data_IF_483425646765
#
_entry.id   IF_483425646765
#
_cell.length_a   1.000
_cell.length_b   1.000
_cell.length_c   1.000
_cell.angle_alpha   90.00
_cell.angle_beta   90.00
_cell.angle_gamma   90.00
#
_symmetry.space_group_name_H-M   'P 1'
#
loop_
_entity.id
_entity.type
_entity.pdbx_description
1 polymer ?
#
# COMPACT_ATOMS: atom_id res chain seq x y z
N UNK A 1 -44.57 35.36 17.37
CA UNK A 1 -45.72 34.59 17.52
C UNK A 1 -45.39 33.39 16.63
N UNK A 2 -44.98 31.90 16.67
CA UNK A 2 -45.55 30.32 15.83
C UNK A 2 -43.96 30.65 14.98
N UNK A 3 -42.65 30.04 15.03
CA UNK A 3 -42.70 28.33 15.20
C UNK A 3 -42.95 27.43 14.41
N UNK A 4 -41.66 26.95 13.64
CA UNK A 4 -42.05 25.13 12.67
C UNK A 4 -41.84 25.73 11.69
N UNK A 5 -40.05 25.33 11.60
CA UNK A 5 -39.79 23.90 11.44
C UNK A 5 -39.36 23.35 9.89
N UNK A 6 -38.23 23.20 9.60
CA UNK A 6 -37.74 22.97 7.66
C UNK A 6 -37.20 22.21 8.00
N UNK A 7 -37.81 20.52 8.19
CA UNK A 7 -37.33 18.99 8.15
C UNK A 7 -38.59 18.26 7.13
N UNK A 8 -37.86 17.74 6.47
CA UNK A 8 -38.60 17.04 5.56
C UNK A 8 -38.48 17.59 4.16
N UNK A 9 -36.99 17.45 3.49
CA UNK A 9 -37.03 17.40 1.91
C UNK A 9 -35.80 16.28 1.55
N UNK A 10 -36.25 15.22 2.47
CA UNK A 10 -35.66 13.77 1.94
C UNK A 10 -36.32 12.56 1.85
N UNK A 11 -37.23 12.15 0.59
CA UNK A 11 -38.01 10.93 0.22
C UNK A 11 -38.89 11.15 -0.88
N UNK A 12 -38.79 9.62 -1.92
CA UNK A 12 -40.02 10.12 -2.69
C UNK A 12 -39.28 10.61 -4.14
N UNK A 13 -38.23 9.94 -4.75
CA UNK A 13 -38.35 9.36 -5.86
C UNK A 13 -37.40 8.59 -6.14
N UNK A 14 -38.31 7.26 -6.10
CA UNK A 14 -38.36 5.83 -6.43
C UNK A 14 -39.79 5.41 -6.62
N UNK A 15 -39.57 5.28 -8.03
CA UNK A 15 -40.67 3.76 -8.28
C UNK A 15 -41.32 4.62 -9.42
N UNK A 16 -41.14 5.16 -10.72
CA UNK A 16 -41.98 5.20 -11.59
C UNK A 16 -41.56 4.61 -13.03
N UNK A 17 -41.45 3.61 -13.39
CA UNK A 17 -41.56 2.81 -15.01
C UNK A 17 -41.46 1.41 -15.11
N UNK A 18 -42.43 0.76 -14.88
CA UNK A 18 -42.69 -0.39 -15.58
C UNK A 18 -43.99 -0.82 -16.34
N UNK A 19 -43.87 -0.78 -17.74
CA UNK A 19 -44.68 -0.86 -18.64
C UNK A 19 -45.36 -0.69 -19.63
N UNK A 20 -45.10 -0.43 -20.85
CA UNK A 20 -45.93 -0.91 -21.51
C UNK A 20 -45.08 -1.78 -22.86
N UNK A 21 -44.99 -3.28 -23.21
CA UNK A 21 -44.30 -3.87 -24.27
C UNK A 21 -44.21 -3.67 -25.64
N UNK A 22 -43.67 -4.01 -26.85
CA UNK A 22 -43.75 -4.51 -28.04
C UNK A 22 -42.96 -4.89 -28.19
N UNK A 23 -43.10 -6.42 -29.02
CA UNK A 23 -42.32 -7.78 -29.48
C UNK A 23 -41.24 -7.37 -30.77
N UNK A 24 -40.44 -7.54 -30.37
CA UNK A 24 -39.60 -7.71 -31.43
C UNK A 24 -37.69 -8.56 -31.12
N UNK A 25 -38.03 -9.67 -31.36
CA UNK A 25 -36.23 -9.90 -31.19
C UNK A 25 -35.53 -9.26 -31.67
N UNK A 26 -34.55 -8.94 -30.87
CA UNK A 26 -33.09 -8.50 -31.39
C UNK A 26 -32.09 -8.37 -30.32
N UNK A 27 -31.66 -8.96 -29.94
CA UNK A 27 -30.16 -9.62 -29.05
C UNK A 27 -28.98 -8.45 -29.17
N UNK A 28 -29.70 -6.98 -28.46
CA UNK A 28 -29.01 -6.05 -28.11
C UNK A 28 -27.78 -6.11 -27.43
N UNK A 29 -26.41 -6.60 -27.91
CA UNK A 29 -25.58 -6.29 -26.53
C UNK A 29 -25.31 -4.89 -26.20
N UNK A 30 -25.49 -5.25 -24.96
CA UNK A 30 -24.87 -3.80 -23.89
C UNK A 30 -23.87 -3.58 -24.05
N UNK A 31 -23.55 -2.64 -25.10
CA UNK A 31 -22.27 -1.97 -25.23
C UNK A 31 -21.34 -1.58 -24.44
N UNK A 32 -20.13 -2.12 -24.27
CA UNK A 32 -19.41 -1.86 -22.92
C UNK A 32 -18.88 -0.33 -23.18
N UNK A 33 -19.33 0.45 -23.77
CA UNK A 33 -19.35 1.64 -23.52
C UNK A 33 -20.31 2.45 -22.25
N UNK A 34 -21.24 1.59 -21.68
CA UNK A 34 -22.13 2.19 -20.73
C UNK A 34 -21.60 1.74 -19.24
N UNK A 35 -20.70 0.51 -19.45
CA UNK A 35 -20.45 0.10 -17.79
C UNK A 35 -19.01 1.44 -17.88
N UNK A 36 -18.23 1.22 -18.96
CA UNK A 36 -17.31 2.33 -18.63
C UNK A 36 -17.67 4.15 -17.99
N UNK A 37 -19.12 4.22 -18.58
CA UNK A 37 -19.38 5.78 -17.56
C UNK A 37 -19.83 5.47 -16.22
N UNK A 38 -19.72 4.30 -15.93
CA UNK A 38 -20.50 4.02 -14.90
C UNK A 38 -18.64 3.89 -13.38
N UNK A 39 -17.89 3.94 -13.65
CA UNK A 39 -16.94 3.55 -13.08
C UNK A 39 -16.41 2.27 -12.98
N UNK A 40 -17.31 1.14 -13.05
CA UNK A 40 -17.19 -0.17 -12.89
C UNK A 40 -15.90 -0.83 -13.87
N UNK A 41 -15.00 -0.17 -14.51
CA UNK A 41 -14.06 -0.81 -14.66
C UNK A 41 -13.24 -0.50 -13.91
N UNK A 42 -12.81 -1.03 -12.59
CA UNK A 42 -11.87 -1.24 -11.84
C UNK A 42 -10.34 -1.63 -13.42
N UNK A 43 -9.60 -0.46 -13.30
CA UNK A 43 -8.40 -0.65 -14.57
C UNK A 43 -7.83 -1.96 -14.55
N UNK A 44 -8.46 -2.13 -15.42
CA UNK A 44 -8.03 -3.85 -15.80
C UNK A 44 -6.63 -4.26 -15.84
N UNK A 45 -5.47 -3.10 -15.80
CA UNK A 45 -4.46 -3.48 -15.81
C UNK A 45 -3.67 -3.45 -14.32
N UNK A 46 -4.37 -3.23 -13.64
CA UNK A 46 -3.84 -3.75 -12.36
C UNK A 46 -4.78 -4.11 -10.86
N UNK A 47 -4.44 -5.27 -10.59
CA UNK A 47 -5.25 -5.73 -9.45
C UNK A 47 -5.34 -5.35 -8.10
N UNK A 48 -5.88 -3.55 -8.27
CA UNK A 48 -6.04 -3.11 -6.68
C UNK A 48 -6.74 -3.78 -5.84
N UNK A 49 -6.59 -3.37 -4.57
CA UNK A 49 -6.57 -4.62 -3.65
C UNK A 49 -8.03 -3.49 -2.45
N UNK A 50 -8.39 -2.39 -3.48
CA UNK A 50 -9.37 -1.33 -3.35
C UNK A 50 -10.60 -2.10 -3.25
N UNK A 51 -10.87 -3.11 -4.70
CA UNK A 51 -11.98 -4.06 -4.97
C UNK A 51 -12.36 -5.21 -4.18
N UNK A 52 -13.06 -5.85 -4.67
CA UNK A 52 -13.01 -7.58 -4.58
C UNK A 52 -12.09 -7.99 -4.73
N UNK A 53 -11.53 -9.20 -4.63
CA UNK A 53 -10.07 -10.41 -5.07
C UNK A 53 -11.03 -10.43 -6.71
N UNK A 54 -10.11 -11.03 -7.60
CA UNK A 54 -10.90 -11.61 -8.85
C UNK A 54 -11.69 -12.37 -9.00
N UNK A 55 -10.81 -13.31 -7.76
CA UNK A 55 -11.11 -14.87 -8.04
C UNK A 55 -13.09 -15.33 -7.52
N UNK A 56 -13.18 -13.89 -6.68
CA UNK A 56 -14.19 -14.00 -5.61
C UNK A 56 -15.68 -12.79 -6.02
N UNK A 57 -15.04 -12.24 -7.31
CA UNK A 57 -15.96 -11.77 -7.94
C UNK A 57 -17.01 -11.89 -8.55
N UNK A 58 -18.44 -11.37 -9.15
CA UNK A 58 -18.98 -11.73 -9.92
C UNK A 58 -18.62 -11.94 -10.86
N UNK A 59 -17.87 -11.41 -11.84
CA UNK A 59 -17.12 -11.37 -13.11
C UNK A 59 -16.39 -12.44 -12.93
N UNK A 60 -16.48 -12.86 -14.38
CA UNK A 60 -15.77 -14.01 -15.03
C UNK A 60 -14.20 -13.78 -15.44
N UNK A 61 -13.57 -13.09 -14.88
CA UNK A 61 -12.26 -12.34 -15.24
C UNK A 61 -11.18 -12.31 -14.24
N UNK A 62 -11.16 -13.34 -13.80
CA UNK A 62 -9.96 -14.19 -12.67
C UNK A 62 -9.12 -15.08 -13.61
N UNK A 63 -9.36 -15.72 -14.30
CA UNK A 63 -7.93 -16.50 -15.44
C UNK A 63 -7.47 -15.27 -16.22
N UNK A 64 -8.09 -14.28 -16.85
CA UNK A 64 -7.44 -12.93 -17.63
C UNK A 64 -6.82 -12.38 -16.93
N UNK A 65 -7.19 -11.72 -15.19
CA UNK A 65 -6.37 -11.06 -13.99
C UNK A 65 -4.93 -12.39 -13.72
N UNK A 66 -5.01 -13.25 -13.72
CA UNK A 66 -4.23 -13.92 -13.42
C UNK A 66 -3.19 -13.89 -14.06
N UNK A 67 -3.31 -14.07 -15.66
CA UNK A 67 -2.53 -14.25 -16.80
C UNK A 67 -1.84 -13.21 -16.70
N UNK A 68 -2.52 -11.74 -16.91
CA UNK A 68 -1.75 -10.26 -16.85
C UNK A 68 -0.93 -9.99 -16.02
N UNK A 69 -1.22 -10.48 -14.45
CA UNK A 69 -0.49 -10.60 -13.35
C UNK A 69 1.14 -11.27 -13.66
N UNK A 70 0.97 -12.23 -13.62
CA UNK A 70 2.04 -13.30 -14.55
C UNK A 70 3.32 -12.31 -15.87
N UNK A 71 2.54 -11.68 -16.58
CA UNK A 71 3.27 -11.09 -17.51
C UNK A 71 3.51 -9.98 -16.92
N UNK A 72 3.30 -9.04 -16.31
CA UNK A 72 3.17 -7.85 -15.39
C UNK A 72 4.56 -8.14 -14.50
N UNK A 73 4.43 -9.21 -13.80
CA UNK A 73 5.54 -9.91 -13.19
C UNK A 73 7.08 -10.26 -13.75
N UNK A 74 6.78 -10.39 -14.77
CA UNK A 74 7.55 -10.99 -15.48
C UNK A 74 8.59 -10.05 -16.02
N UNK A 75 7.98 -9.23 -16.68
CA UNK A 75 7.96 -7.39 -17.42
C UNK A 75 8.83 -6.65 -15.95
N UNK A 76 8.03 -6.74 -14.71
CA UNK A 76 8.85 -6.31 -13.42
C UNK A 76 10.22 -6.96 -13.08
N UNK A 77 10.23 -8.04 -13.19
CA UNK A 77 12.07 -8.80 -12.83
C UNK A 77 12.95 -8.57 -13.76
N UNK A 78 12.84 -8.51 -15.46
CA UNK A 78 13.70 -7.39 -16.23
C UNK A 78 13.71 -6.21 -16.18
N UNK A 79 12.95 -5.52 -15.84
CA UNK A 79 12.80 -4.17 -15.50
C UNK A 79 14.36 -4.05 -14.72
N UNK A 80 13.62 -4.72 -13.15
CA UNK A 80 15.34 -4.68 -12.44
C UNK A 80 16.44 -4.62 -12.24
N UNK A 81 16.12 -6.14 -13.28
CA UNK A 81 17.68 -6.51 -13.57
C UNK A 81 18.24 -5.24 -14.53
N UNK A 82 17.60 -4.55 -15.55
CA UNK A 82 17.96 -3.51 -16.30
C UNK A 82 18.27 -2.55 -16.11
N UNK A 83 17.82 -1.89 -14.86
CA UNK A 83 17.78 -0.78 -14.45
C UNK A 83 18.69 -0.39 -13.49
N UNK A 84 19.49 0.78 -13.97
CA UNK A 84 20.55 1.65 -12.86
C UNK A 84 19.70 2.82 -11.90
N UNK A 85 18.99 2.02 -10.92
CA UNK A 85 18.50 3.62 -10.26
C UNK A 85 19.35 3.78 -9.10
N UNK A 86 19.11 5.29 -9.25
CA UNK A 86 19.78 6.05 -7.99
C UNK A 86 19.30 6.58 -7.21
N UNK A 87 18.82 5.07 -6.43
CA UNK A 87 18.09 4.77 -5.21
C UNK A 87 18.80 5.85 -3.77
N UNK A 88 20.29 6.08 -4.03
CA UNK A 88 20.62 6.80 -3.08
C UNK A 88 20.18 8.36 -3.19
N UNK A 89 20.34 8.92 -4.01
CA UNK A 89 20.15 10.21 -4.18
C UNK A 89 18.39 10.54 -3.92
N UNK A 90 17.94 9.69 -3.90
CA UNK A 90 15.92 9.56 -3.80
C UNK A 90 15.85 9.71 -2.23
N UNK A 91 16.74 8.92 -1.80
CA UNK A 91 16.54 8.16 -0.10
C UNK A 91 16.96 9.83 0.37
N UNK A 92 18.46 10.41 -0.04
CA UNK A 92 19.12 11.56 0.98
C UNK A 92 17.62 12.28 0.50
N UNK A 93 17.45 12.49 -0.98
CA UNK A 93 16.58 14.18 -1.19
C UNK A 93 15.03 13.70 -0.04
N UNK A 94 14.91 12.60 0.45
CA UNK A 94 13.52 12.30 1.39
C UNK A 94 14.11 12.91 2.50
N UNK A 95 15.55 12.85 3.30
CA UNK A 95 15.65 13.29 4.28
C UNK A 95 16.00 14.63 4.19
N UNK A 96 16.37 15.20 3.56
CA UNK A 96 17.23 16.49 3.14
C UNK A 96 15.78 17.83 3.27
N UNK A 97 15.40 17.44 3.44
CA UNK A 97 13.02 18.37 3.45
C UNK A 97 13.63 19.92 2.98
N UNK A 98 14.55 20.27 2.31
CA UNK A 98 14.61 21.06 1.65
C UNK A 98 13.24 21.63 1.27
N UNK A 99 12.70 22.62 2.03
CA UNK A 99 11.72 23.42 1.71
C UNK A 99 11.84 24.17 0.27
N UNK A 100 10.62 24.03 -1.17
CA UNK A 100 10.63 24.65 -2.63
C UNK A 100 10.41 23.28 -3.48
N UNK A 101 10.36 21.99 -3.59
CA UNK A 101 9.69 21.15 -3.94
C UNK A 101 8.66 20.25 -3.94
N UNK A 102 7.33 21.24 -4.58
CA UNK A 102 6.28 20.90 -4.42
C UNK A 102 6.16 21.01 -6.29
N UNK A 103 5.97 19.69 -6.55
CA UNK A 103 6.05 19.33 -7.95
C UNK A 103 4.55 19.60 -8.64
N UNK A 104 4.80 20.55 -9.69
CA UNK A 104 3.41 21.32 -10.20
C UNK A 104 2.92 20.00 -11.35
N UNK A 105 1.98 19.24 -10.82
CA UNK A 105 1.58 18.27 -11.82
C UNK A 105 0.27 19.30 -12.90
N UNK A 106 0.78 19.61 -14.22
CA UNK A 106 -0.45 19.84 -15.40
C UNK A 106 -1.32 18.43 -15.34
N UNK A 107 -2.31 18.79 -14.68
CA UNK A 107 -3.10 17.75 -14.73
C UNK A 107 -3.88 17.77 -16.29
N UNK A 108 -3.32 16.29 -16.31
CA UNK A 108 -3.94 15.95 -17.70
C UNK A 108 -4.87 16.39 -18.73
N UNK A 109 -4.56 17.35 -19.97
CA UNK A 109 -5.58 17.99 -20.72
C UNK A 109 -6.62 16.50 -21.13
N UNK A 110 -7.69 16.22 -20.01
CA UNK A 110 -8.86 15.70 -20.41
C UNK A 110 -9.27 16.78 -21.67
N UNK A 111 -8.74 15.94 -22.98
CA UNK A 111 -9.61 16.72 -24.36
C UNK A 111 -11.04 16.20 -24.42
N UNK A 112 -11.83 16.54 -23.51
CA UNK A 112 -13.30 16.78 -23.80
C UNK A 112 -13.80 18.36 -23.54
N UNK A 113 -14.16 18.99 -24.73
CA UNK A 113 -14.81 20.10 -24.67
C UNK A 113 -14.61 21.60 -24.06
N UNK A 114 -13.70 22.73 -24.80
CA UNK A 114 -13.79 24.21 -24.49
C UNK A 114 -14.70 24.59 -23.97
N UNK A 115 -15.39 24.74 -22.95
CA UNK A 115 -16.01 26.00 -22.76
C UNK A 115 -14.87 26.64 -21.81
N UNK A 116 -14.92 28.01 -22.50
CA UNK A 116 -13.63 29.50 -21.97
C UNK A 116 -13.89 29.64 -20.46
N UNK A 117 -13.87 29.04 -19.37
CA UNK A 117 -13.43 29.25 -18.15
C UNK A 117 -12.53 30.43 -17.62
N UNK A 118 -12.96 31.73 -16.93
CA UNK A 118 -11.57 32.37 -17.05
C UNK A 118 -10.45 32.00 -16.50
N UNK A 119 -9.26 32.17 -16.95
CA UNK A 119 -7.89 31.69 -16.86
C UNK A 119 -7.57 31.64 -14.95
N UNK A 120 -7.89 32.29 -14.63
CA UNK A 120 -7.76 32.58 -13.22
C UNK A 120 -7.73 31.25 -12.06
N UNK A 121 -8.63 30.29 -12.69
CA UNK A 121 -8.73 29.25 -11.49
C UNK A 121 -8.26 28.03 -11.53
N UNK A 122 -7.35 27.91 -12.51
CA UNK A 122 -6.12 26.26 -12.90
C UNK A 122 -6.30 26.51 -11.75
N UNK A 123 -6.41 25.83 -10.02
CA UNK A 123 -5.68 25.31 -8.78
C UNK A 123 -4.48 24.13 -9.65
N UNK A 124 -3.52 24.97 -9.60
CA UNK A 124 -2.49 24.14 -9.61
C UNK A 124 -2.20 22.86 -8.86
N UNK A 125 -2.11 21.53 -9.19
CA UNK A 125 -2.13 21.01 -7.87
C UNK A 125 -0.98 20.26 -7.78
N UNK A 126 -0.60 20.55 -6.66
CA UNK A 126 0.97 19.76 -5.98
C UNK A 126 1.02 18.72 -5.07
N UNK A 127 1.71 17.73 -5.72
CA UNK A 127 2.02 16.39 -5.08
C UNK A 127 2.75 17.01 -4.12
N UNK A 128 2.84 16.03 -3.09
CA UNK A 128 3.86 16.28 -1.86
C UNK A 128 4.67 14.92 -2.28
N UNK A 129 6.10 15.57 -2.11
CA UNK A 129 7.25 14.83 -2.10
C UNK A 129 6.98 13.12 -1.72
N UNK A 130 6.18 13.43 -0.42
CA UNK A 130 6.54 12.07 0.23
C UNK A 130 5.46 11.52 -0.46
N UNK A 131 4.53 11.74 -1.20
CA UNK A 131 3.25 11.10 -1.69
C UNK A 131 3.63 10.03 -2.80
N UNK A 132 3.07 8.91 -2.46
CA UNK A 132 3.06 7.77 -3.35
C UNK A 132 3.84 7.18 -3.21
N UNK A 133 5.08 7.26 -1.92
CA UNK A 133 6.37 7.09 -2.13
C UNK A 133 6.48 5.40 -1.70
N UNK A 134 5.46 4.66 -1.21
CA UNK A 134 5.44 3.08 -0.47
C UNK A 134 5.13 2.08 -1.80
N UNK A 135 5.98 0.86 -1.83
CA UNK A 135 5.41 0.15 -2.49
C UNK A 135 4.21 -0.23 -2.06
N UNK A 136 3.05 -0.69 -3.17
CA UNK A 136 1.79 -1.13 -2.90
C UNK A 136 1.73 -2.45 -3.37
N UNK A 137 1.00 -3.30 -2.71
CA UNK A 137 0.59 -5.00 -3.34
C UNK A 137 -0.48 -4.58 -4.28
N UNK A 138 -0.66 -5.37 -4.90
CA UNK A 138 -1.78 -6.16 -5.89
C UNK A 138 -2.29 -7.10 -5.12
N UNK A 139 -3.35 -7.67 -5.13
CA UNK A 139 -4.47 -8.95 -4.95
C UNK A 139 -3.14 -9.84 -5.71
N UNK A 140 -2.95 -11.14 -4.65
CA UNK A 140 -2.42 -12.09 -5.13
C UNK A 140 -3.10 -13.15 -5.94
N UNK A 141 -3.47 -13.00 -7.63
CA UNK A 141 -4.49 -13.71 -8.25
C UNK A 141 -3.60 -14.66 -8.73
N UNK A 142 -2.12 -14.64 -9.41
CA UNK A 142 -1.72 -15.35 -9.57
C UNK A 142 -0.83 -15.78 -9.16
N UNK A 143 -0.81 -17.39 -9.05
CA UNK A 143 0.30 -17.85 -7.65
C UNK A 143 1.24 -18.62 -8.40
N UNK A 144 2.68 -17.77 -8.16
CA UNK A 144 4.00 -18.00 -9.06
C UNK A 144 4.03 -19.49 -8.55
N UNK A 145 5.04 -20.49 -9.38
CA UNK A 145 4.94 -21.50 -9.19
C UNK A 145 6.47 -22.31 -8.08
N UNK A 146 7.38 -20.86 -8.25
CA UNK A 146 8.09 -20.24 -7.44
C UNK A 146 7.61 -19.76 -5.61
N UNK A 147 6.44 -20.08 -5.76
CA UNK A 147 5.85 -19.05 -4.60
C UNK A 147 6.77 -19.81 -3.11
N UNK A 148 6.80 -21.28 -3.00
CA UNK A 148 7.17 -21.78 -1.74
C UNK A 148 8.81 -21.18 -1.29
N UNK A 149 9.70 -20.77 -2.86
CA UNK A 149 11.36 -20.57 -2.78
C UNK A 149 11.23 -19.17 -3.03
N UNK A 150 11.02 -19.05 -3.49
CA UNK A 150 11.47 -17.27 -3.57
C UNK A 150 10.41 -15.91 -3.32
N UNK A 151 9.49 -16.47 -2.44
CA UNK A 151 8.37 -15.60 -1.71
C UNK A 151 8.57 -15.51 -0.32
N UNK A 152 8.46 -14.47 0.79
CA UNK A 152 8.38 -14.69 1.65
C UNK A 152 6.87 -13.83 2.03
N UNK A 153 5.92 -14.61 3.48
CA UNK A 153 5.27 -13.83 3.79
C UNK A 153 5.32 -12.87 5.07
N UNK A 154 4.43 -11.88 5.41
CA UNK A 154 4.58 -11.51 6.32
C UNK A 154 3.13 -10.71 6.82
N UNK A 155 2.88 -10.74 7.96
CA UNK A 155 1.32 -10.43 8.25
C UNK A 155 1.48 -9.00 8.60
N UNK A 156 0.19 -8.36 7.80
CA UNK A 156 0.42 -6.88 8.11
C UNK A 156 -0.72 -6.96 9.20
N UNK A 157 -0.75 -5.98 10.34
CA UNK A 157 -1.86 -5.38 11.35
C UNK A 157 -2.56 -4.32 10.81
N UNK A 158 -3.48 -4.40 11.33
CA UNK A 158 -4.72 -3.72 11.18
C UNK A 158 -4.38 -2.32 11.62
N UNK A 159 -3.84 -1.66 10.51
CA UNK A 159 -3.89 -0.08 10.92
C UNK A 159 -3.28 0.81 9.80
N UNK A 160 -2.87 2.13 9.79
CA UNK A 160 -2.42 3.09 8.78
C UNK A 160 -1.20 3.03 8.30
N UNK A 161 -1.13 2.41 6.76
CA UNK A 161 0.20 2.69 6.08
C UNK A 161 0.88 3.38 6.25
N UNK A 162 1.91 3.79 6.50
CA UNK A 162 2.81 5.27 6.51
C UNK A 162 4.48 5.25 6.17
N UNK A 163 4.55 6.19 5.34
CA UNK A 163 6.50 6.06 5.24
C UNK A 163 6.57 6.71 6.73
N UNK A 164 7.55 6.84 7.10
CA UNK A 164 8.49 7.60 8.76
C UNK A 164 10.01 7.64 7.96
N UNK A 165 10.18 9.19 7.99
CA UNK A 165 11.33 9.61 8.03
C UNK A 165 11.40 10.56 9.10
N UNK A 166 12.82 10.02 9.49
CA UNK A 166 13.78 10.15 10.76
C UNK A 166 14.89 11.10 10.64
N UNK A 167 14.69 12.36 10.47
CA UNK A 167 16.07 12.78 10.04
C UNK A 167 16.11 14.37 10.94
N UNK A 168 17.21 15.23 10.74
CA UNK A 168 17.68 16.45 11.50
C UNK A 168 16.49 16.74 12.97
N UNK A 169 16.93 15.63 13.65
CA UNK A 169 16.69 15.43 15.25
C UNK A 169 15.06 15.12 15.48
N UNK A 170 14.48 14.98 14.75
CA UNK A 170 12.43 14.86 14.50
C UNK A 170 12.32 13.72 14.00
N UNK A 171 11.11 13.03 13.81
CA UNK A 171 10.55 12.00 12.86
C UNK A 171 9.07 12.43 12.55
N UNK A 172 9.07 12.16 11.21
CA UNK A 172 7.76 12.78 10.80
C UNK A 172 6.73 11.58 9.90
N UNK A 173 5.92 10.99 10.42
CA UNK A 173 4.94 9.91 9.69
C UNK A 173 3.96 10.61 8.52
N UNK A 174 4.14 10.20 7.29
CA UNK A 174 3.40 10.53 6.27
C UNK A 174 2.23 9.79 6.21
N UNK A 175 1.04 9.68 5.16
CA UNK A 175 0.19 9.01 4.58
C UNK A 175 0.88 8.82 3.61
N UNK A 176 0.30 7.83 2.53
CA UNK A 176 0.39 7.76 0.90
C UNK A 176 0.09 8.97 0.18
N UNK A 177 -0.73 9.49 0.86
CA UNK A 177 -0.96 10.87 -0.17
C UNK A 177 0.39 12.00 0.37
N UNK A 178 1.38 11.64 1.24
CA UNK A 178 2.54 12.72 1.61
C UNK A 178 2.05 13.56 2.88
N UNK A 179 0.54 13.11 3.21
CA UNK A 179 0.14 14.34 4.06
C UNK A 179 0.72 14.02 5.02
N UNK A 180 1.45 14.46 6.33
CA UNK A 180 2.20 14.55 7.89
C UNK A 180 0.87 13.82 8.53
N UNK A 181 1.22 12.89 9.22
CA UNK A 181 0.10 12.62 10.29
C UNK A 181 0.38 12.85 11.36
N UNK A 182 1.88 12.93 11.78
CA UNK A 182 2.30 13.22 13.62
C UNK A 182 4.02 13.30 13.08
N UNK A 183 4.43 14.14 13.89
CA UNK A 183 6.31 14.52 14.32
C UNK A 183 5.95 14.31 15.82
N UNK A 184 6.88 13.62 16.04
CA UNK A 184 7.13 13.23 17.02
C UNK A 184 8.79 12.69 17.25
N UNK A 185 9.65 12.79 18.30
CA UNK A 185 10.97 12.21 18.82
C UNK A 185 10.85 10.88 18.91
N UNK A 186 11.90 10.04 17.87
CA UNK A 186 12.24 8.67 18.08
C UNK A 186 13.31 8.65 18.59
N UNK A 187 13.98 7.07 18.85
CA UNK A 187 14.87 6.38 18.95
C UNK A 187 15.73 6.03 17.81
N UNK A 188 14.71 6.35 16.68
CA UNK A 188 15.54 5.78 15.56
C UNK A 188 16.71 6.86 14.95
N UNK A 189 18.24 6.34 14.56
CA UNK A 189 18.95 7.36 13.75
C UNK A 189 18.46 8.80 12.90
N UNK A 190 18.79 9.68 13.50
CA UNK A 190 18.23 10.97 12.98
C UNK A 190 16.94 11.48 13.61
N UNK A 191 16.27 10.80 14.65
CA UNK A 191 15.32 10.69 15.04
C UNK A 191 14.86 11.97 15.95
N UNK A 192 15.92 12.17 16.76
CA UNK A 192 16.55 13.02 18.33
C UNK A 192 17.49 14.07 17.52
N UNK A 193 17.57 15.10 18.81
CA UNK A 193 18.67 16.48 18.39
C UNK A 193 19.76 15.44 19.05
N UNK A 194 20.54 14.27 19.88
CA UNK A 194 21.60 13.68 19.72
C UNK A 194 22.21 12.92 18.81
N UNK A 195 21.01 13.15 17.73
CA UNK A 195 21.47 12.13 16.37
C UNK A 195 21.66 13.43 15.84
N UNK A 196 21.78 15.21 15.68
CA UNK A 196 21.96 15.30 14.84
C UNK A 196 23.27 15.35 14.00
N UNK A 197 23.13 14.39 13.03
CA UNK A 197 24.70 14.60 11.99
C UNK A 197 24.29 14.98 10.86
N UNK A 198 25.09 15.58 10.04
CA UNK A 198 24.55 15.12 8.70
C UNK A 198 25.03 14.38 8.23
N UNK A 199 24.00 13.93 7.14
CA UNK A 199 23.56 12.44 6.48
C UNK A 199 23.62 11.67 7.54
N UNK A 200 22.65 11.95 8.62
CA UNK A 200 22.38 10.77 9.59
C UNK A 200 21.03 10.91 9.75
N UNK A 201 19.97 9.52 8.60
CA UNK A 201 19.21 9.87 8.47
C UNK A 201 17.97 8.06 8.48
N UNK A 202 16.97 7.53 8.79
CA UNK A 202 16.47 6.63 8.72
C UNK A 202 14.87 6.97 7.78
N UNK A 203 14.77 5.86 6.74
CA UNK A 203 13.27 6.02 6.28
C UNK A 203 12.74 4.39 6.56
N UNK A 204 11.64 4.51 7.26
CA UNK A 204 11.44 3.08 6.90
C UNK A 204 9.80 3.13 6.47
N UNK A 205 9.24 2.24 5.93
CA UNK A 205 7.69 1.84 5.73
C UNK A 205 7.19 1.06 6.55
N UNK A 206 5.95 1.70 7.56
CA UNK A 206 5.30 1.01 8.81
C UNK A 206 4.31 0.84 8.18
N UNK A 207 3.23 0.08 9.05
CA UNK A 207 1.96 0.19 9.58
C UNK A 207 1.68 0.75 11.08
N UNK A 208 1.46 1.84 11.10
CA UNK A 208 0.89 2.70 12.97
C UNK A 208 -0.18 2.23 13.37
N UNK A 209 -0.58 1.59 14.59
CA UNK A 209 -1.30 0.68 14.68
C UNK A 209 -2.36 2.00 16.20
N UNK A 210 -3.33 2.36 16.70
CA UNK A 210 -4.36 2.40 17.40
C UNK A 210 -3.63 2.98 19.09
N UNK A 211 -2.32 1.92 18.56
CA UNK A 211 -1.61 2.03 20.42
C UNK A 211 -0.40 2.47 20.41
N UNK A 212 -0.18 3.47 19.24
CA UNK A 212 1.52 3.93 18.80
C UNK A 212 2.03 3.01 19.04
N UNK A 213 1.86 2.29 18.09
CA UNK A 213 3.38 1.04 18.05
C UNK A 213 2.98 1.10 16.12
N UNK A 214 4.63 1.64 15.87
CA UNK A 214 5.00 1.80 14.27
C UNK A 214 5.26 0.11 13.88
N UNK A 215 4.89 -0.79 13.30
CA UNK A 215 5.47 -2.35 12.92
C UNK A 215 6.05 -2.12 11.58
N UNK A 216 7.69 -2.19 11.23
CA UNK A 216 8.08 -2.15 10.38
C UNK A 216 7.96 -3.30 9.32
N UNK A 217 7.65 -2.69 8.23
CA UNK A 217 7.60 -3.83 7.00
C UNK A 217 8.40 -3.58 6.39
N UNK A 218 9.48 -2.72 5.88
CA UNK A 218 9.93 -2.53 5.22
C UNK A 218 11.16 -1.92 5.54
N UNK A 219 12.46 -1.13 5.16
CA UNK A 219 13.26 -0.21 5.53
C UNK A 219 13.99 0.29 3.79
N UNK A 220 14.04 1.60 3.85
CA UNK A 220 14.93 1.85 2.38
C UNK A 220 15.93 2.82 3.15
N UNK A 221 16.06 3.44 4.29
CA UNK A 221 17.50 3.69 4.64
C UNK A 221 17.71 3.33 6.42
N UNK A 222 18.86 3.22 6.57
CA UNK A 222 19.01 3.17 7.69
C UNK A 222 20.63 4.27 8.59
N UNK A 223 20.60 5.10 9.00
CA UNK A 223 21.77 6.04 9.53
C UNK A 223 22.45 6.19 8.37
N UNK A 224 21.52 6.81 7.27
CA UNK A 224 22.28 7.26 6.06
C UNK A 224 22.55 6.15 4.81
N UNK A 225 22.66 4.97 5.13
CA UNK A 225 22.97 4.05 4.31
C UNK A 225 21.38 3.83 3.44
N UNK A 226 21.65 4.03 2.33
CA UNK A 226 20.43 3.34 1.57
C UNK A 226 20.38 1.98 1.33
N UNK A 227 19.02 1.37 1.71
CA UNK A 227 18.75 -0.20 2.04
C UNK A 227 17.75 -0.95 0.49
N UNK A 228 17.28 0.69 -0.12
CA UNK A 228 16.22 0.01 -0.99
C UNK A 228 16.43 -0.47 -2.55
N UNK A 229 17.39 0.12 -2.83
CA UNK A 229 18.14 -0.75 -3.84
C UNK A 229 17.97 -2.44 -3.67
N UNK A 230 18.34 -3.03 -2.55
CA UNK A 230 18.59 -4.51 -2.12
C UNK A 230 17.68 -4.87 -1.91
N UNK A 231 17.71 -6.45 -2.32
CA UNK A 231 16.34 -7.48 -2.74
C UNK A 231 15.83 -7.18 -1.21
N UNK A 232 14.66 -7.49 -1.19
CA UNK A 232 13.51 -7.64 -0.20
C UNK A 232 14.07 -8.88 1.53
N UNK A 233 14.18 -10.00 1.08
CA UNK A 233 14.97 -10.65 1.76
C UNK A 233 16.36 -10.16 2.46
N UNK A 234 17.19 -9.28 2.36
CA UNK A 234 18.51 -8.85 2.81
C UNK A 234 18.14 -7.57 3.42
N UNK A 235 17.04 -6.69 2.95
CA UNK A 235 16.13 -5.53 3.62
C UNK A 235 15.33 -6.02 4.89
N UNK A 236 14.78 -7.07 4.67
CA UNK A 236 13.94 -7.93 5.80
C UNK A 236 15.29 -7.95 6.93
N UNK A 237 16.40 -8.88 6.85
CA UNK A 237 17.56 -9.29 7.75
C UNK A 237 17.73 -7.94 8.43
N UNK A 238 18.00 -6.83 7.45
CA UNK A 238 18.71 -5.86 8.08
C UNK A 238 18.36 -5.20 8.98
N UNK A 239 16.44 -4.88 8.58
CA UNK A 239 15.42 -4.17 9.23
C UNK A 239 16.02 -4.96 11.09
N UNK A 240 15.61 -6.22 10.87
CA UNK A 240 15.79 -6.96 11.79
C UNK A 240 16.96 -7.09 12.69
N UNK A 241 17.77 -6.87 12.36
CA UNK A 241 19.44 -6.73 12.64
C UNK A 241 19.42 -5.68 13.56
N UNK A 242 19.03 -4.43 13.10
CA UNK A 242 19.16 -3.27 13.59
C UNK A 242 18.18 -2.99 14.43
N UNK A 243 17.22 -3.52 14.38
CA UNK A 243 15.89 -2.97 15.65
C UNK A 243 16.81 -4.24 16.99
N UNK A 244 17.34 -4.84 16.64
CA UNK A 244 17.80 -5.96 17.77
C UNK A 244 18.56 -5.35 18.62
N UNK A 245 19.81 -4.72 17.33
CA UNK A 245 21.12 -3.94 18.13
C UNK A 245 20.53 -2.55 18.84
N UNK A 246 19.48 -2.36 18.70
CA UNK A 246 18.88 -0.78 19.70
C UNK A 246 17.30 -0.98 20.14
N UNK A 247 17.33 -2.33 21.49
CA UNK A 247 16.49 -2.92 21.94
C UNK A 247 15.04 -1.47 22.19
N UNK A 248 16.38 -0.69 22.57
CA UNK A 248 15.42 0.55 23.45
C UNK A 248 14.02 1.62 22.36
N UNK A 249 14.52 0.75 20.86
CA UNK A 249 13.84 1.52 19.76
C UNK A 249 11.97 0.77 20.26
N UNK A 250 12.04 -0.44 20.73
CA UNK A 250 10.71 -0.84 20.80
C UNK A 250 10.30 -0.49 22.01
N UNK A 251 11.17 0.35 23.31
CA UNK A 251 10.28 0.49 24.35
C UNK A 251 9.62 2.38 24.14
N UNK A 252 8.52 2.28 24.65
CA UNK A 252 8.00 3.65 24.91
C UNK A 252 8.22 4.48 26.42
N UNK A 253 8.42 5.51 26.20
CA UNK A 253 8.85 6.79 27.52
C UNK A 253 7.86 7.59 27.13
N UNK A 254 8.26 8.44 28.65
CA UNK A 254 7.14 9.91 28.58
C UNK A 254 8.33 10.40 27.40
N UNK A 255 9.48 10.64 27.05
CA UNK A 255 10.09 11.50 26.17
C UNK A 255 10.20 10.78 24.63
N UNK A 256 9.73 9.56 24.65
CA UNK A 256 9.92 8.61 23.49
C UNK A 256 8.64 7.63 23.22
N UNK A 257 6.97 8.45 23.02
CA UNK A 257 6.22 7.84 23.40
C UNK A 257 5.69 6.41 22.31
N UNK A 258 6.30 6.60 20.96
CA UNK A 258 5.86 5.48 19.93
C UNK A 258 6.92 4.58 19.91
N UNK A 259 6.87 3.68 19.82
CA UNK A 259 7.72 1.88 19.75
C UNK A 259 7.60 1.47 18.24
N UNK A 260 8.58 1.19 17.76
CA UNK A 260 9.10 0.32 16.30
C UNK A 260 9.14 -1.01 16.66
N UNK A 261 8.50 -1.56 16.00
CA UNK A 261 8.38 -3.29 16.29
C UNK A 261 9.17 -4.40 14.81
N UNK A 262 9.70 -4.83 14.49
CA UNK A 262 9.12 -5.53 13.31
C UNK A 262 8.10 -6.47 13.54
N UNK A 263 8.39 -6.77 11.99
CA UNK A 263 7.14 -8.07 11.85
C UNK A 263 7.79 -9.54 11.56
N UNK A 264 7.09 -10.60 12.02
CA UNK A 264 7.49 -11.62 11.62
C UNK A 264 7.73 -11.97 10.10
N UNK A 265 8.54 -12.50 9.95
CA UNK A 265 8.64 -13.20 8.17
C UNK A 265 8.49 -14.52 8.11
N UNK A 266 8.15 -15.17 7.09
CA UNK A 266 8.49 -16.31 6.92
C UNK A 266 8.64 -17.09 5.30
N UNK A 267 9.34 -17.86 4.91
CA UNK A 267 9.09 -18.15 3.50
C UNK A 267 7.70 -18.96 2.90
N UNK A 268 6.51 -18.92 2.17
CA UNK A 268 5.59 -19.18 1.75
C UNK A 268 5.63 -20.63 1.48
N UNK A 269 6.71 -21.63 2.64
CA UNK A 269 6.24 -23.31 2.73
C UNK A 269 4.90 -23.57 3.63
N UNK A 270 4.09 -23.86 2.99
CA UNK A 270 2.79 -23.99 3.46
C UNK A 270 3.04 -24.60 5.09
N UNK A 271 3.76 -25.52 5.12
CA UNK A 271 4.41 -26.11 7.10
C UNK A 271 4.63 -24.56 7.61
N UNK A 272 5.41 -23.76 7.10
CA UNK A 272 6.06 -22.33 7.71
C UNK A 272 5.04 -21.37 7.33
N UNK A 273 3.81 -21.58 6.70
CA UNK A 273 3.10 -20.45 6.84
C UNK A 273 1.89 -21.16 7.89
N UNK A 274 1.59 -22.19 7.99
CA UNK A 274 0.51 -22.63 8.30
C UNK A 274 1.08 -23.20 10.77
N UNK A 275 2.13 -23.00 10.72
CA UNK A 275 3.18 -22.57 11.69
C UNK A 275 2.69 -21.01 12.72
N UNK A 276 3.05 -20.16 11.64
CA UNK A 276 3.08 -18.42 11.56
C UNK A 276 1.43 -18.29 11.86
N UNK A 277 0.72 -19.19 11.25
CA UNK A 277 -1.08 -18.58 11.34
C UNK A 277 -1.54 -19.62 13.12
N UNK A 278 -0.57 -20.38 13.51
CA UNK A 278 -1.13 -21.20 14.57
C UNK A 278 -0.58 -20.88 15.49
N UNK A 279 0.97 -19.91 15.77
CA UNK A 279 1.25 -19.21 16.46
C UNK A 279 0.89 -17.78 17.07
N UNK A 280 -0.07 -17.03 16.33
CA UNK A 280 -0.54 -15.90 16.27
C UNK A 280 0.23 -14.79 16.72
N UNK A 281 -0.42 -13.47 16.48
CA UNK A 281 -0.02 -12.50 16.63
C UNK A 281 0.10 -11.15 18.30
N UNK A 282 0.53 -10.42 18.31
CA UNK A 282 0.40 -9.81 19.63
C UNK A 282 -0.34 -8.40 19.06
N UNK A 283 -0.42 -8.67 17.63
CA UNK A 283 -1.71 -7.50 16.76
C UNK A 283 -2.63 -8.23 15.94
N UNK A 284 -3.53 -7.10 15.92
CA UNK A 284 -5.22 -7.62 14.97
C UNK A 284 -4.81 -7.90 13.88
N UNK A 285 -4.69 -8.84 13.14
CA UNK A 285 -4.15 -9.10 11.77
C UNK A 285 -5.12 -8.60 10.78
N UNK A 286 -4.82 -8.06 10.01
CA UNK A 286 -5.63 -7.21 9.26
C UNK A 286 -5.52 -8.63 7.31
N UNK A 287 -4.29 -8.63 7.05
CA UNK A 287 -3.83 -9.41 6.20
C UNK A 287 -2.67 -9.86 5.75
N UNK A 288 -2.54 -10.63 5.10
CA UNK A 288 -0.85 -10.93 4.58
C UNK A 288 -0.08 -10.72 3.39
N UNK A 289 0.79 -10.02 3.24
CA UNK A 289 1.31 -9.24 2.19
C UNK A 289 2.67 -10.94 1.85
N UNK A 290 2.69 -10.82 0.98
CA UNK A 290 3.62 -11.99 -0.31
C UNK A 290 4.64 -10.87 -0.97
N UNK A 291 6.31 -11.29 -0.70
CA UNK A 291 7.17 -10.25 -0.72
C UNK A 291 7.47 -11.37 -2.01
N UNK A 292 8.21 -10.86 -3.31
CA UNK A 292 9.23 -12.01 -4.36
C UNK A 292 10.56 -11.63 -3.28
N UNK A 293 11.33 -12.50 -3.01
CA UNK A 293 12.31 -12.61 -2.08
C UNK A 293 13.07 -11.53 -2.91
N UNK A 294 13.71 -11.55 -4.34
CA UNK A 294 14.49 -10.76 -4.93
C UNK A 294 13.66 -8.85 -5.23
N UNK A 295 12.89 -8.67 -5.11
CA UNK A 295 12.25 -7.32 -5.25
C UNK A 295 12.77 -5.99 -4.57
N UNK A 296 13.73 -5.40 -5.00
CA UNK A 296 14.00 -3.80 -4.94
C UNK A 296 12.65 -2.94 -4.53
N UNK A 297 12.99 -2.14 -3.62
CA UNK A 297 12.09 -1.28 -3.03
C UNK A 297 11.73 -0.13 -4.55
N UNK A 298 10.22 -0.24 -4.84
CA UNK A 298 9.91 0.83 -5.76
C UNK A 298 8.67 1.23 -5.35
N UNK A 299 8.72 2.37 -5.08
CA UNK A 299 7.64 3.27 -4.86
C UNK A 299 6.08 3.11 -6.09
N UNK A 300 5.18 2.70 -5.51
CA UNK A 300 4.17 2.44 -6.59
C UNK A 300 3.48 0.95 -6.12
N UNK A 301 2.72 0.47 -7.24
CA UNK A 301 2.03 -0.18 -7.47
C UNK A 301 2.62 -1.71 -8.26
N UNK A 302 3.12 -2.66 -7.52
CA UNK A 302 4.08 -3.65 -7.85
C UNK A 302 3.50 -5.28 -8.23
N UNK A 303 3.57 -6.05 -9.17
CA UNK A 303 3.23 -7.11 -8.79
C UNK A 303 3.68 -8.35 -8.10
N UNK A 304 5.13 -8.08 -7.79
CA UNK A 304 5.89 -8.95 -7.12
C UNK A 304 5.54 -8.53 -5.66
N UNK A 305 4.69 -8.11 -5.22
CA UNK A 305 3.71 -7.84 -4.08
C UNK A 305 2.59 -8.33 -4.18
N UNK A 306 2.16 -9.20 -3.50
CA UNK A 306 0.81 -9.69 -3.53
C UNK A 306 0.20 -9.74 -2.22
N UNK A 307 -1.00 -9.62 -1.98
CA UNK A 307 -1.98 -9.48 -0.83
C UNK A 307 -3.30 -10.56 -0.45
N UNK A 308 -3.40 -11.02 0.19
CA UNK A 308 -4.34 -11.75 0.59
C UNK A 308 -5.15 -12.05 1.97
N UNK A 309 -6.56 -11.97 2.23
CA UNK A 309 -7.10 -12.28 3.64
C UNK A 309 -6.67 -13.22 4.12
N UNK A 310 -6.51 -13.32 5.43
CA UNK A 310 -6.10 -14.69 6.03
C UNK A 310 -7.47 -15.99 5.55
N UNK A 311 -8.82 -15.38 5.61
CA UNK A 311 -9.62 -16.59 4.96
C UNK A 311 -9.64 -16.95 3.43
N UNK A 312 -8.61 -16.86 2.88
CA UNK A 312 -8.73 -16.78 1.31
C UNK A 312 -7.67 -17.90 1.28
N UNK A 313 -6.32 -18.29 2.24
CA UNK A 313 -5.76 -19.29 2.03
C UNK A 313 -6.15 -20.65 2.15
N UNK A 314 -6.86 -20.71 2.62
CA UNK A 314 -7.48 -22.57 2.66
C UNK A 314 -7.56 -23.05 1.25
N UNK A 315 -8.66 -21.64 0.50
CA UNK A 315 -8.92 -21.72 -0.72
C UNK A 315 -7.85 -21.61 -1.89
N UNK A 316 -7.05 -20.79 -1.69
CA UNK A 316 -6.30 -20.18 -3.05
C UNK A 316 -4.51 -21.05 -2.62
N UNK A 317 -4.35 -21.04 -1.59
CA UNK A 317 -2.90 -21.68 -0.91
C UNK A 317 -3.15 -23.18 -0.77
N UNK A 318 -4.44 -23.44 -0.22
CA UNK A 318 -4.23 -24.90 0.31
C UNK A 318 -3.33 -24.60 1.78
N UNK A 319 -3.56 -23.43 2.41
CA UNK A 319 -3.09 -23.29 3.81
C UNK A 319 -4.08 -23.64 4.92
N UNK A 320 -3.94 -24.49 5.82
CA UNK A 320 -4.90 -24.48 6.71
C UNK A 320 -4.55 -22.95 7.61
N UNK A 321 -5.49 -22.07 8.46
CA UNK A 321 -5.50 -21.08 9.68
C UNK A 321 -6.70 -21.52 10.20
N UNK A 322 -6.29 -21.10 11.60
CA UNK A 322 -7.25 -21.84 12.47
C UNK A 322 -8.64 -20.45 12.30
N UNK A 323 -9.90 -21.41 12.90
CA UNK A 323 -11.19 -21.36 12.60
C UNK A 323 -11.46 -19.35 12.60
N UNK A 324 -11.27 -19.10 13.70
CA UNK A 324 -11.19 -17.35 14.13
C UNK A 324 -10.94 -16.27 12.66
N UNK A 325 -10.19 -17.16 12.28
CA UNK A 325 -9.36 -16.50 10.90
C UNK A 325 -10.02 -16.78 9.05
N UNK A 326 -11.12 -17.59 9.25
CA UNK A 326 -11.99 -17.95 8.29
C UNK A 326 -13.30 -17.00 8.01
N UNK A 327 -13.76 -16.57 9.10
CA UNK A 327 -14.84 -15.70 8.95
C UNK A 327 -15.06 -14.52 7.82
#
# INVERSE_FOLDING_TARGET
MHSLDNSLRHRWILLRWVGYGSQNGVKRSLNDGFLNKLGLVCCLDKCTISGEHPRFSKFKNAGRAAEQQAKRREDAMERQRNSRFDHFNHTRKLAENEEDDEEIIDAERDHQEEQEKPQDLRKKRYKSRYADELMLSEWLVDIPEQLSSEWMMVPSPVGKRVLVVAAKGATTAYNKAGKTITQFRSRLPGGHQKSKGSGVYTILDCIMDAKKTFYCLDVLAWNGMDMSANPFDFRQYMLSSKLKESPEISLSSKQFPYRFLPLPCCKCERALMEEMMRNGFDFELDGLLYYHSGVVYEAGQSPLVGWLKPWMLPEILNVTVPEKLVR
#
